data_IF_683095637388
#
_entry.id   IF_683095637388
#
_cell.length_a   1.000
_cell.length_b   1.000
_cell.length_c   1.000
_cell.angle_alpha   90.00
_cell.angle_beta   90.00
_cell.angle_gamma   90.00
#
_symmetry.space_group_name_H-M   'P 1'
#
loop_
_entity.id
_entity.type
_entity.pdbx_description
1 polymer ?
#
# COMPACT_ATOMS: atom_id res chain seq x y z
N UNK A 1 -15.49 90.58 -8.51
CA UNK A 1 -14.09 90.90 -9.25
C UNK A 1 -13.24 90.11 -9.32
N UNK A 2 -12.78 89.41 -10.05
CA UNK A 2 -13.05 89.01 -11.85
C UNK A 2 -12.74 87.55 -11.98
N UNK A 3 -14.08 87.36 -12.74
CA UNK A 3 -14.42 85.79 -13.69
C UNK A 3 -13.16 86.23 -14.86
N UNK A 4 -12.29 84.93 -15.96
CA UNK A 4 -13.58 84.36 -16.80
C UNK A 4 -13.51 83.02 -16.46
N UNK A 5 -14.72 82.00 -16.45
CA UNK A 5 -15.60 81.65 -17.47
C UNK A 5 -14.94 81.00 -18.80
N UNK A 6 -15.37 79.89 -18.56
CA UNK A 6 -14.89 79.03 -19.90
C UNK A 6 -16.25 77.89 -19.72
N UNK A 7 -17.14 77.59 -20.66
CA UNK A 7 -18.35 77.00 -20.01
C UNK A 7 -18.21 75.85 -21.36
N UNK A 8 -18.67 74.59 -20.77
CA UNK A 8 -18.77 73.66 -21.57
C UNK A 8 -19.54 72.44 -20.58
N UNK A 9 -20.70 71.57 -21.45
CA UNK A 9 -21.95 71.14 -20.67
C UNK A 9 -21.60 69.81 -21.04
N UNK A 10 -22.54 69.58 -19.23
CA UNK A 10 -22.67 68.49 -19.25
C UNK A 10 -22.47 67.06 -19.92
N UNK A 11 -21.48 66.15 -19.19
CA UNK A 11 -21.91 64.95 -19.51
C UNK A 11 -21.79 63.75 -18.27
N UNK A 12 -22.40 63.40 -17.40
CA UNK A 12 -22.57 62.43 -15.95
C UNK A 12 -22.17 60.75 -17.03
N UNK A 13 -21.09 60.69 -17.04
CA UNK A 13 -20.97 59.39 -17.61
C UNK A 13 -20.08 58.81 -16.18
N UNK A 14 -21.15 57.14 -16.06
CA UNK A 14 -21.40 56.43 -15.18
C UNK A 14 -19.62 56.11 -15.19
N UNK A 15 -18.72 56.16 -14.30
CA UNK A 15 -17.27 55.54 -14.06
C UNK A 15 -18.20 54.34 -13.56
N UNK A 16 -17.99 53.58 -14.27
CA UNK A 16 -18.61 51.45 -14.18
C UNK A 16 -16.73 51.10 -13.98
N UNK A 17 -16.57 50.36 -12.93
CA UNK A 17 -15.31 49.78 -12.64
C UNK A 17 -15.30 48.41 -13.34
N UNK A 18 -14.75 49.07 -14.32
CA UNK A 18 -14.28 47.95 -15.91
C UNK A 18 -13.35 46.84 -14.97
N UNK A 19 -13.81 45.82 -14.28
CA UNK A 19 -13.48 44.50 -13.92
C UNK A 19 -12.69 44.16 -15.08
N UNK A 20 -11.38 44.56 -15.65
CA UNK A 20 -10.85 43.47 -16.60
C UNK A 20 -10.69 42.10 -16.28
N UNK A 21 -11.24 41.27 -16.62
CA UNK A 21 -11.20 39.83 -16.13
C UNK A 21 -10.34 39.39 -17.20
N UNK A 22 -8.71 39.30 -16.87
CA UNK A 22 -7.80 38.66 -17.77
C UNK A 22 -7.81 37.66 -17.87
N UNK A 23 -8.25 36.90 -18.67
CA UNK A 23 -8.35 35.70 -18.69
C UNK A 23 -6.58 34.76 -18.61
N UNK A 24 -6.26 34.52 -17.63
CA UNK A 24 -5.07 34.01 -17.27
C UNK A 24 -5.24 32.34 -18.09
N UNK A 25 -4.52 32.55 -19.45
CA UNK A 25 -4.63 30.94 -20.07
C UNK A 25 -3.53 30.37 -19.36
N UNK A 26 -3.95 29.68 -18.54
CA UNK A 26 -2.54 28.54 -18.26
C UNK A 26 -2.35 27.58 -19.17
N UNK A 27 -1.61 27.94 -20.05
CA UNK A 27 -0.74 26.94 -20.61
C UNK A 27 0.14 25.89 -19.77
N UNK A 28 0.46 25.18 -19.37
CA UNK A 28 1.20 24.06 -19.61
C UNK A 28 2.71 23.66 -19.92
N UNK A 29 3.00 24.95 -19.61
CA UNK A 29 4.23 25.08 -19.93
C UNK A 29 5.42 23.66 -19.45
N UNK A 30 6.43 23.37 -20.00
CA UNK A 30 7.51 22.32 -19.50
C UNK A 30 8.17 23.46 -18.03
N UNK A 31 7.43 22.68 -16.74
CA UNK A 31 8.07 23.20 -15.37
C UNK A 31 9.43 22.48 -15.12
N UNK A 32 10.36 22.87 -15.12
CA UNK A 32 11.82 22.38 -14.08
C UNK A 32 11.63 21.92 -12.82
N UNK A 33 11.62 20.55 -12.34
CA UNK A 33 11.10 19.71 -11.11
C UNK A 33 12.00 20.34 -9.62
N UNK A 34 12.11 22.26 -9.77
CA UNK A 34 13.16 22.09 -8.69
C UNK A 34 11.80 21.94 -7.29
N UNK A 35 13.27 21.65 -6.07
CA UNK A 35 12.60 21.94 -5.06
C UNK A 35 11.06 22.89 -4.41
N UNK A 36 10.10 22.97 -4.18
CA UNK A 36 9.25 23.39 -3.23
C UNK A 36 9.87 24.23 -2.10
N UNK A 37 10.82 23.66 -1.39
CA UNK A 37 11.27 24.26 -0.15
C UNK A 37 12.60 25.21 -0.73
N UNK A 38 12.97 26.05 0.22
CA UNK A 38 14.09 27.02 0.23
C UNK A 38 15.47 26.16 -0.39
N UNK A 39 16.34 26.08 -0.75
CA UNK A 39 17.51 25.93 -0.92
C UNK A 39 18.52 27.12 -1.74
N UNK A 40 19.64 26.82 -1.23
CA UNK A 40 20.83 27.73 -2.02
C UNK A 40 21.00 27.35 -3.45
N UNK A 41 20.81 28.97 -3.90
CA UNK A 41 20.99 28.68 -5.55
C UNK A 41 22.65 28.92 -5.84
N UNK A 42 23.00 28.12 -7.54
CA UNK A 42 23.98 28.72 -7.82
C UNK A 42 24.17 30.39 -8.24
N UNK A 43 25.36 30.75 -7.78
CA UNK A 43 25.41 32.35 -8.09
C UNK A 43 26.28 32.25 -9.51
N UNK A 44 27.24 33.22 -9.32
CA UNK A 44 28.26 33.31 -10.12
C UNK A 44 29.56 32.63 -9.87
N UNK A 45 30.17 31.34 -10.71
CA UNK A 45 31.04 30.00 -10.63
C UNK A 45 31.95 29.81 -11.91
N UNK A 46 32.74 29.48 -11.19
CA UNK A 46 34.27 29.05 -12.75
C UNK A 46 33.45 28.25 -13.48
N UNK A 47 33.93 29.02 -15.06
CA UNK A 47 33.19 28.80 -16.21
C UNK A 47 33.36 27.26 -16.20
N UNK A 48 34.49 27.10 -16.41
CA UNK A 48 34.36 24.82 -16.19
C UNK A 48 33.71 23.87 -15.36
N UNK A 49 32.97 24.30 -14.14
CA UNK A 49 32.28 23.78 -13.23
C UNK A 49 30.85 23.30 -14.12
N UNK A 50 30.41 24.00 -14.92
CA UNK A 50 28.74 23.51 -15.63
C UNK A 50 28.36 22.67 -14.49
N UNK A 51 27.92 23.22 -13.13
CA UNK A 51 27.29 22.90 -12.33
C UNK A 51 25.68 23.65 -12.34
N UNK A 52 24.82 22.69 -12.08
CA UNK A 52 22.86 22.76 -11.77
C UNK A 52 22.44 22.99 -10.59
N UNK A 53 21.85 23.99 -10.87
CA UNK A 53 20.99 24.33 -9.41
C UNK A 53 20.05 23.47 -9.04
N UNK A 54 19.79 22.27 -9.43
CA UNK A 54 19.24 20.90 -8.99
C UNK A 54 20.43 19.78 -8.67
N UNK A 55 21.49 19.54 -9.12
CA UNK A 55 22.67 19.27 -8.39
C UNK A 55 23.11 19.76 -6.86
N UNK A 56 22.71 20.70 -7.53
CA UNK A 56 23.45 21.46 -6.05
C UNK A 56 22.15 21.39 -4.98
N UNK A 57 20.62 21.14 -5.22
CA UNK A 57 19.86 21.07 -4.26
C UNK A 57 20.06 19.36 -3.41
N UNK A 58 20.33 19.00 -4.87
CA UNK A 58 20.52 17.77 -3.91
C UNK A 58 21.90 17.48 -3.18
N UNK A 59 22.52 17.88 -3.80
CA UNK A 59 24.13 17.88 -2.51
C UNK A 59 23.76 18.59 -1.49
N UNK A 60 22.95 19.64 -1.14
CA UNK A 60 22.60 20.04 0.02
C UNK A 60 21.96 19.32 1.13
N UNK A 61 20.57 18.78 0.28
CA UNK A 61 20.15 17.19 0.88
C UNK A 61 20.86 16.01 1.32
N UNK A 62 21.73 15.78 0.54
CA UNK A 62 22.35 14.28 0.79
C UNK A 62 23.34 15.05 1.99
N UNK A 63 23.80 16.21 2.06
CA UNK A 63 25.17 16.54 2.94
C UNK A 63 26.60 15.59 2.25
N UNK A 64 27.38 16.34 2.79
CA UNK A 64 29.06 16.20 2.78
C UNK A 64 29.43 14.44 2.37
N UNK A 65 29.63 14.12 1.21
CA UNK A 65 30.06 12.73 1.17
C UNK A 65 31.53 12.27 1.99
N UNK A 66 31.77 11.08 2.45
CA UNK A 66 32.86 10.44 3.41
C UNK A 66 33.96 10.10 2.21
N UNK A 67 34.88 9.51 2.60
CA UNK A 67 35.56 8.62 1.70
C UNK A 67 35.32 7.49 1.35
N UNK A 68 34.63 6.79 2.22
CA UNK A 68 34.07 5.58 1.98
C UNK A 68 32.68 5.57 1.38
N UNK A 69 32.23 6.80 0.73
CA UNK A 69 31.51 7.52 -0.20
C UNK A 69 29.95 7.50 0.45
N UNK A 70 29.74 7.49 1.98
CA UNK A 70 28.60 7.03 2.60
C UNK A 70 28.03 9.14 2.78
N UNK A 71 26.80 9.16 3.39
CA UNK A 71 26.13 10.19 3.23
C UNK A 71 25.90 10.08 4.76
N UNK A 72 26.41 10.27 5.82
CA UNK A 72 26.45 9.97 7.30
C UNK A 72 25.53 10.87 8.05
N UNK A 73 25.35 12.51 7.23
CA UNK A 73 24.88 13.30 7.68
C UNK A 73 23.51 13.63 7.22
N UNK A 74 23.08 12.56 6.65
CA UNK A 74 21.77 12.65 6.16
C UNK A 74 21.00 12.21 7.21
N UNK A 75 19.79 12.51 7.68
CA UNK A 75 18.62 11.58 8.28
C UNK A 75 18.64 10.64 7.87
N UNK A 76 17.86 10.30 6.65
CA UNK A 76 17.55 9.49 5.81
C UNK A 76 18.59 8.41 5.54
N UNK A 77 19.67 8.53 6.12
CA UNK A 77 20.87 7.74 5.59
C UNK A 77 20.90 6.09 6.63
N UNK A 78 20.84 6.29 7.95
CA UNK A 78 21.21 5.42 8.63
C UNK A 78 19.59 4.29 8.64
N UNK A 79 19.29 3.10 9.39
CA UNK A 79 18.58 2.66 9.39
C UNK A 79 17.62 3.14 10.60
N UNK A 80 16.59 3.28 11.20
CA UNK A 80 16.47 3.24 12.05
C UNK A 80 16.05 1.76 12.96
N UNK A 81 16.28 1.69 14.54
CA UNK A 81 16.76 0.58 15.14
C UNK A 81 15.78 0.33 16.64
N UNK A 82 14.78 1.08 16.53
CA UNK A 82 13.76 1.27 17.22
C UNK A 82 12.37 1.27 17.02
N UNK A 83 12.06 0.50 16.04
CA UNK A 83 10.86 -0.17 15.47
C UNK A 83 9.41 1.22 15.40
N UNK A 84 10.10 2.43 14.87
CA UNK A 84 9.32 3.66 14.45
C UNK A 84 10.28 3.95 13.28
N UNK A 85 9.38 3.66 11.91
CA UNK A 85 9.82 3.84 10.60
C UNK A 85 10.51 4.85 10.30
N UNK A 86 11.27 5.91 9.72
CA UNK A 86 11.94 7.14 9.50
C UNK A 86 11.40 7.22 8.24
N UNK A 87 10.29 7.68 8.15
CA UNK A 87 10.12 7.74 6.44
C UNK A 87 10.48 9.36 6.34
N UNK A 88 10.16 9.70 4.86
CA UNK A 88 10.38 10.98 4.55
C UNK A 88 9.47 12.17 4.82
N UNK A 89 9.80 13.42 5.57
CA UNK A 89 9.00 14.60 5.88
C UNK A 89 9.38 15.72 5.16
N UNK A 90 9.81 16.03 3.70
CA UNK A 90 9.89 17.03 3.57
C UNK A 90 9.15 18.61 3.68
N UNK A 91 7.85 18.31 3.69
CA UNK A 91 6.84 19.23 4.11
C UNK A 91 7.10 19.93 5.65
N UNK A 92 7.29 19.07 6.08
CA UNK A 92 7.70 19.53 7.74
C UNK A 92 8.92 19.94 8.13
N UNK A 93 9.92 19.60 7.39
CA UNK A 93 11.57 19.69 7.82
C UNK A 93 12.26 20.92 6.76
N UNK A 94 10.96 21.24 5.85
CA UNK A 94 11.26 21.97 4.75
C UNK A 94 12.47 21.44 4.05
N UNK A 95 12.81 20.88 3.64
CA UNK A 95 13.22 20.22 2.83
C UNK A 95 15.33 20.28 3.61
N UNK A 96 14.94 20.52 4.91
CA UNK A 96 16.40 20.48 5.77
C UNK A 96 16.58 18.92 6.49
N UNK A 97 17.56 18.17 5.31
CA UNK A 97 17.34 16.79 5.35
C UNK A 97 18.54 16.44 6.65
N UNK A 98 19.60 17.30 7.32
CA UNK A 98 20.78 17.00 7.46
C UNK A 98 20.75 16.95 9.46
N UNK A 99 21.29 16.05 9.40
CA UNK A 99 21.23 15.67 11.03
C UNK A 99 22.84 15.26 11.29
N UNK A 100 23.26 15.49 12.84
CA UNK A 100 24.80 15.03 13.27
C UNK A 100 23.98 13.49 13.38
N UNK A 101 24.75 12.36 13.12
CA UNK A 101 25.11 11.06 13.73
C UNK A 101 24.66 11.16 14.97
N UNK A 102 25.86 11.76 15.60
CA UNK A 102 26.17 11.48 17.24
C UNK A 102 25.02 12.35 18.29
N UNK A 103 24.77 13.31 17.65
CA UNK A 103 24.01 14.26 18.60
C UNK A 103 22.20 14.45 18.34
N UNK A 104 21.96 13.64 17.35
CA UNK A 104 20.93 13.44 16.61
C UNK A 104 20.53 15.13 16.12
N UNK A 105 20.93 16.02 16.68
CA UNK A 105 20.57 17.07 16.17
C UNK A 105 20.56 17.32 14.92
N UNK A 106 19.59 18.73 14.52
CA UNK A 106 19.38 19.44 13.09
C UNK A 106 20.97 19.96 12.39
N UNK A 107 20.78 19.82 11.81
CA UNK A 107 21.69 21.02 10.78
C UNK A 107 21.37 21.60 9.82
N UNK A 108 22.15 22.98 9.56
CA UNK A 108 21.80 23.81 8.10
C UNK A 108 23.17 24.50 7.58
N UNK A 109 22.97 24.56 6.57
CA UNK A 109 24.30 25.01 5.95
C UNK A 109 24.12 26.34 5.69
N UNK A 110 24.97 26.87 6.76
CA UNK A 110 25.47 28.80 6.67
C UNK A 110 25.70 28.88 5.24
N UNK A 111 26.08 30.19 4.98
CA UNK A 111 26.38 31.00 3.32
C UNK A 111 27.77 30.72 3.59
N UNK A 112 28.73 30.32 4.45
CA UNK A 112 30.07 29.75 4.11
C UNK A 112 30.52 28.23 3.96
N UNK A 113 29.31 27.79 3.41
CA UNK A 113 29.19 26.08 3.47
C UNK A 113 29.44 25.02 4.65
N UNK A 114 29.60 25.73 6.25
CA UNK A 114 29.58 25.25 7.36
C UNK A 114 28.50 24.72 7.46
N UNK A 115 28.22 23.81 8.32
CA UNK A 115 27.42 22.94 8.67
C UNK A 115 26.78 23.59 10.43
N UNK A 116 26.01 23.97 10.24
CA UNK A 116 25.33 24.71 11.99
C UNK A 116 24.12 23.93 12.46
N UNK A 117 23.98 23.89 13.52
CA UNK A 117 22.54 23.54 14.30
C UNK A 117 21.28 24.55 14.05
N UNK A 118 20.42 23.59 13.43
CA UNK A 118 19.09 24.32 12.56
C UNK A 118 18.29 25.06 13.96
N UNK A 119 17.54 26.71 13.43
CA UNK A 119 16.77 26.28 14.59
C UNK A 119 15.22 25.75 14.96
N UNK A 120 15.28 25.86 15.71
CA UNK A 120 13.98 25.00 16.66
C UNK A 120 12.57 24.95 15.96
N UNK A 121 11.99 24.07 15.52
CA UNK A 121 11.54 23.34 14.40
C UNK A 121 10.14 22.74 15.24
N UNK A 122 8.75 23.02 16.10
CA UNK A 122 8.29 22.56 16.13
C UNK A 122 7.30 21.49 15.97
N UNK A 123 7.15 21.60 14.59
CA UNK A 123 6.60 20.93 13.31
C UNK A 123 7.05 19.39 13.32
N UNK A 124 8.31 19.68 13.71
CA UNK A 124 8.91 17.98 13.84
C UNK A 124 9.01 17.53 15.21
N UNK A 125 8.29 17.84 16.23
CA UNK A 125 8.24 17.52 17.48
C UNK A 125 7.00 17.02 17.61
N UNK A 126 6.00 17.73 17.10
CA UNK A 126 4.43 16.99 17.04
C UNK A 126 4.17 16.66 15.95
N UNK A 127 4.69 15.31 15.81
CA UNK A 127 4.31 14.40 14.40
C UNK A 127 3.63 13.43 15.13
N UNK A 128 2.60 13.65 14.56
CA UNK A 128 1.36 12.85 14.70
C UNK A 128 2.07 11.46 14.47
N UNK A 129 1.22 10.25 15.49
CA UNK A 129 1.56 8.58 14.60
C UNK A 129 1.19 8.31 13.50
N UNK A 130 0.07 8.64 13.11
CA UNK A 130 -0.34 8.46 11.75
C UNK A 130 0.66 9.02 10.73
N UNK A 131 0.93 9.91 10.84
CA UNK A 131 2.24 10.75 9.80
C UNK A 131 3.56 9.86 10.10
N UNK A 132 3.89 9.37 11.11
CA UNK A 132 5.51 8.65 11.31
C UNK A 132 4.91 7.19 10.50
N UNK A 133 3.68 6.53 10.53
CA UNK A 133 3.65 5.77 9.50
C UNK A 133 3.54 5.77 8.17
N UNK A 134 3.39 7.10 7.64
CA UNK A 134 3.10 7.28 6.24
C UNK A 134 4.46 7.58 5.30
N UNK A 135 4.64 6.63 4.37
CA UNK A 135 5.77 6.55 4.16
C UNK A 135 5.67 7.87 2.89
N UNK A 136 4.79 8.42 2.26
CA UNK A 136 4.73 9.55 1.11
C UNK A 136 4.15 10.67 1.68
N UNK A 137 4.67 11.32 1.63
CA UNK A 137 3.94 12.64 1.98
C UNK A 137 2.83 12.90 1.18
N UNK A 138 2.84 12.91 0.50
CA UNK A 138 1.61 13.51 -0.92
C UNK A 138 0.60 12.47 -1.08
N UNK A 139 0.35 11.38 -0.02
CA UNK A 139 -0.61 9.95 -0.24
C UNK A 139 -0.59 9.92 1.46
N UNK A 140 -1.64 10.76 1.85
CA UNK A 140 -2.24 10.35 3.79
C UNK A 140 -2.61 9.01 3.37
N UNK A 141 -3.25 8.17 2.46
CA UNK A 141 -4.09 7.02 2.63
C UNK A 141 -3.05 5.80 2.62
N UNK A 142 -1.43 5.52 2.03
CA UNK A 142 -0.57 5.04 1.87
C UNK A 142 -0.01 4.54 3.27
N UNK A 143 0.03 3.83 4.23
CA UNK A 143 0.45 3.70 5.53
C UNK A 143 0.86 2.09 5.56
N UNK A 144 1.82 2.54 6.46
CA UNK A 144 2.60 1.05 6.24
C UNK A 144 1.86 0.03 7.40
N UNK A 145 2.13 -1.13 7.00
CA UNK A 145 1.15 -2.22 8.23
C UNK A 145 2.40 -2.42 9.12
N UNK A 146 1.92 -3.14 10.58
CA UNK A 146 2.44 -3.71 11.63
C UNK A 146 3.22 -4.94 11.21
N UNK A 147 4.49 -4.93 11.44
CA UNK A 147 4.78 -6.49 11.56
C UNK A 147 4.54 -7.32 12.80
N UNK A 148 4.21 -8.37 12.32
CA UNK A 148 3.64 -9.42 13.46
C UNK A 148 5.28 -9.89 14.30
N UNK A 149 5.35 -9.92 15.59
CA UNK A 149 6.64 -10.20 16.75
C UNK A 149 6.73 -11.65 16.49
N UNK A 150 7.81 -12.14 16.25
CA UNK A 150 8.35 -13.35 16.05
C UNK A 150 7.80 -14.48 17.25
N UNK A 151 7.50 -14.01 18.40
CA UNK A 151 7.27 -14.43 19.43
C UNK A 151 5.37 -14.77 19.19
N UNK A 152 4.94 -13.99 18.79
CA UNK A 152 3.41 -13.71 18.64
C UNK A 152 3.44 -14.84 17.27
N UNK A 153 4.02 -14.84 15.80
CA UNK A 153 3.90 -16.18 15.13
C UNK A 153 4.23 -17.12 15.64
N UNK A 154 5.19 -17.55 16.96
CA UNK A 154 4.96 -19.07 17.33
C UNK A 154 3.89 -19.33 18.28
N UNK A 155 2.95 -18.44 18.63
CA UNK A 155 1.93 -18.46 19.42
C UNK A 155 0.89 -18.63 18.96
N UNK A 156 0.93 -18.33 17.51
CA UNK A 156 -0.55 -18.29 15.85
C UNK A 156 -0.13 -19.62 15.56
N UNK A 157 0.87 -20.28 15.56
CA UNK A 157 1.28 -21.41 15.18
C UNK A 157 0.84 -22.73 16.03
N UNK A 158 0.96 -22.24 17.35
CA UNK A 158 0.75 -23.54 18.16
C UNK A 158 -0.55 -23.44 18.54
N UNK A 159 -1.07 -22.47 18.48
CA UNK A 159 -2.68 -22.45 18.17
C UNK A 159 -3.69 -23.09 17.75
N UNK A 160 -3.03 -23.09 16.86
CA UNK A 160 -3.64 -23.96 15.43
C UNK A 160 -2.52 -24.99 15.13
N UNK A 161 -2.04 -25.72 15.41
CA UNK A 161 -1.39 -26.77 14.79
C UNK A 161 -1.00 -27.84 16.05
N UNK A 162 -1.01 -27.09 17.76
CA UNK A 162 -1.03 -27.77 18.83
C UNK A 162 -2.13 -27.83 19.73
N UNK A 163 -3.36 -26.56 19.55
CA UNK A 163 -4.33 -26.61 20.69
C UNK A 163 -5.04 -26.78 19.26
N UNK A 164 -5.20 -26.99 18.17
CA UNK A 164 -6.10 -27.44 16.99
C UNK A 164 -7.19 -25.99 16.81
N UNK A 165 -7.18 -24.87 17.87
CA UNK A 165 -8.13 -23.91 17.30
C UNK A 165 -8.18 -23.51 15.54
N UNK A 166 -9.28 -23.35 15.63
CA UNK A 166 -9.44 -23.27 14.30
C UNK A 166 -9.51 -21.63 14.06
N UNK A 167 -9.31 -21.21 12.61
CA UNK A 167 -8.62 -19.97 12.25
C UNK A 167 -9.44 -18.85 12.63
N UNK A 168 -10.73 -18.94 12.47
CA UNK A 168 -11.73 -17.92 12.73
C UNK A 168 -11.70 -17.75 14.40
N UNK A 169 -11.13 -18.23 15.28
CA UNK A 169 -10.95 -18.34 16.82
C UNK A 169 -10.12 -17.44 16.78
N UNK A 170 -8.93 -17.83 16.46
CA UNK A 170 -7.46 -17.44 16.24
C UNK A 170 -7.33 -15.99 15.71
N UNK A 171 -8.01 -15.47 14.42
CA UNK A 171 -8.17 -14.71 13.65
C UNK A 171 -8.78 -13.39 14.87
N UNK A 172 -10.44 -13.67 15.41
CA UNK A 172 -10.74 -12.80 16.40
C UNK A 172 -10.07 -12.66 18.13
N UNK A 173 -9.11 -13.51 18.07
CA UNK A 173 -8.67 -13.79 19.45
C UNK A 173 -7.44 -12.17 18.80
N UNK A 174 -6.77 -12.85 18.33
CA UNK A 174 -5.92 -11.68 18.24
C UNK A 174 -6.35 -10.59 16.81
N UNK A 175 -7.04 -10.74 16.90
CA UNK A 175 -7.59 -9.47 15.31
C UNK A 175 -6.80 -9.40 14.03
N UNK A 176 -6.70 -10.87 13.66
CA UNK A 176 -5.80 -10.47 12.31
C UNK A 176 -6.91 -11.41 11.26
N UNK A 177 -6.82 -10.98 9.81
CA UNK A 177 -7.54 -11.52 9.07
C UNK A 177 -7.33 -12.98 8.97
N UNK A 178 -8.26 -13.62 8.29
CA UNK A 178 -7.98 -15.05 7.94
C UNK A 178 -7.24 -15.40 7.14
N UNK A 179 -6.86 -15.04 6.12
CA UNK A 179 -6.25 -14.84 4.87
C UNK A 179 -4.37 -14.44 5.61
N UNK A 180 -4.34 -13.82 6.71
CA UNK A 180 -3.43 -13.19 6.76
C UNK A 180 -2.70 -14.93 8.22
N UNK A 181 -3.50 -14.91 8.94
CA UNK A 181 -2.98 -15.76 9.98
C UNK A 181 -2.78 -17.13 8.93
N UNK A 182 -3.41 -17.50 8.09
CA UNK A 182 -2.81 -18.80 7.25
C UNK A 182 -1.78 -18.82 6.97
N UNK A 183 -1.42 -17.32 5.93
CA UNK A 183 -0.13 -17.15 5.28
C UNK A 183 1.06 -17.25 6.53
N UNK A 184 1.03 -16.40 7.86
CA UNK A 184 2.08 -17.00 8.93
C UNK A 184 2.02 -17.97 8.97
N UNK A 185 1.08 -18.94 9.55
CA UNK A 185 1.09 -20.46 9.26
C UNK A 185 1.83 -21.17 8.46
N UNK A 186 1.81 -20.99 7.73
CA UNK A 186 2.66 -21.17 6.09
C UNK A 186 4.13 -21.14 6.24
N UNK A 187 4.04 -19.46 6.49
CA UNK A 187 5.98 -18.98 6.74
C UNK A 187 6.61 -20.13 7.52
N UNK A 188 5.70 -20.28 8.93
CA UNK A 188 6.25 -20.70 9.96
C UNK A 188 6.73 -22.41 9.87
N UNK A 189 5.76 -22.73 9.29
CA UNK A 189 6.05 -24.45 8.30
C UNK A 189 7.56 -24.44 7.94
N UNK A 190 7.61 -23.48 6.71
CA UNK A 190 8.38 -23.16 6.03
C UNK A 190 9.64 -22.69 6.77
N UNK A 191 9.98 -21.84 7.44
CA UNK A 191 10.93 -21.49 8.20
C UNK A 191 11.42 -22.39 9.03
N UNK A 192 10.38 -23.25 9.93
CA UNK A 192 10.91 -24.83 10.55
C UNK A 192 11.32 -25.56 9.72
N UNK A 193 11.37 -25.43 7.98
CA UNK A 193 11.56 -26.44 7.52
C UNK A 193 12.90 -26.12 7.10
N UNK A 194 13.93 -24.59 7.25
CA UNK A 194 14.53 -24.20 6.81
C UNK A 194 15.62 -24.64 8.01
N UNK A 195 15.32 -24.36 8.89
CA UNK A 195 15.83 -24.46 10.40
C UNK A 195 16.54 -25.68 10.51
N UNK A 196 15.68 -26.90 10.09
CA UNK A 196 15.95 -28.53 10.25
C UNK A 196 17.03 -28.70 9.15
N UNK A 197 16.90 -28.02 7.88
CA UNK A 197 18.12 -28.17 6.97
C UNK A 197 19.23 -27.26 7.15
N UNK A 198 19.31 -26.42 8.10
CA UNK A 198 20.32 -25.47 8.34
C UNK A 198 20.84 -24.14 6.94
N UNK A 199 19.30 -24.07 6.50
CA UNK A 199 19.13 -23.06 5.35
C UNK A 199 19.65 -21.60 5.74
N UNK A 200 19.39 -20.94 6.89
CA UNK A 200 19.10 -19.97 7.28
C UNK A 200 20.79 -19.38 7.56
N UNK A 201 21.44 -18.84 6.31
CA UNK A 201 22.61 -17.92 7.06
C UNK A 201 22.66 -16.65 7.83
N UNK A 202 23.86 -16.84 8.10
CA UNK A 202 24.00 -15.77 9.42
C UNK A 202 23.33 -14.41 8.73
N UNK A 203 23.67 -13.83 7.25
CA UNK A 203 23.82 -12.68 6.68
C UNK A 203 22.16 -12.21 6.45
N UNK A 204 21.50 -13.34 6.75
CA UNK A 204 19.91 -13.65 6.24
C UNK A 204 19.08 -13.07 7.85
N UNK A 205 19.92 -14.14 9.28
CA UNK A 205 19.52 -13.68 10.42
C UNK A 205 19.56 -11.82 10.50
N UNK A 206 20.93 -11.06 10.18
CA UNK A 206 20.87 -9.86 10.07
C UNK A 206 19.82 -9.02 9.19
N UNK A 207 20.28 -9.37 8.13
CA UNK A 207 18.69 -8.83 7.56
C UNK A 207 17.29 -8.75 8.00
N UNK A 208 17.08 -9.92 8.63
CA UNK A 208 15.90 -10.41 9.25
C UNK A 208 15.44 -9.07 10.55
N UNK A 209 16.73 -9.39 11.06
CA UNK A 209 16.87 -8.34 12.76
C UNK A 209 16.68 -7.20 12.11
N UNK A 210 17.37 -6.36 11.22
CA UNK A 210 17.27 -5.09 10.64
C UNK A 210 16.14 -4.49 10.06
N UNK A 211 15.52 -5.69 9.25
CA UNK A 211 13.92 -5.10 8.92
C UNK A 211 13.00 -5.07 10.30
N UNK A 212 13.63 -6.43 11.38
CA UNK A 212 12.34 -6.35 12.03
C UNK A 212 12.33 -5.04 12.81
N UNK A 213 13.44 -4.58 13.05
CA UNK A 213 13.69 -3.35 13.82
C UNK A 213 13.27 -1.88 13.35
N UNK A 214 13.19 -1.61 12.20
CA UNK A 214 12.62 -0.96 10.65
C UNK A 214 10.87 -0.67 11.10
N UNK A 215 10.24 -1.69 11.06
CA UNK A 215 8.91 -1.79 11.14
C UNK A 215 8.10 -1.98 12.56
N UNK A 216 7.06 -1.11 12.59
CA UNK A 216 6.45 -0.65 13.87
C UNK A 216 5.86 -2.29 13.78
N UNK A 217 5.59 -3.01 15.39
CA UNK A 217 5.18 -4.10 15.58
C UNK A 217 4.05 -4.00 15.95
N UNK A 218 3.05 -5.56 15.14
CA UNK A 218 1.73 -5.16 16.21
C UNK A 218 1.22 -6.08 17.59
N UNK A 219 0.77 -5.02 18.11
CA UNK A 219 0.29 -4.99 19.65
C UNK A 219 -1.27 -5.98 19.54
N UNK A 220 -1.69 -7.26 19.56
CA UNK A 220 -3.27 -7.41 19.60
C UNK A 220 -3.78 -6.48 20.75
N UNK A 221 -3.48 -6.26 21.83
CA UNK A 221 -4.35 -5.44 23.02
C UNK A 221 -4.55 -4.21 22.41
N UNK A 222 -3.90 -3.39 21.11
CA UNK A 222 -4.08 -2.22 21.14
C UNK A 222 -5.06 -2.26 19.89
N UNK A 223 -6.48 -1.87 20.12
CA UNK A 223 -7.39 -2.08 19.13
C UNK A 223 -7.48 -0.93 17.63
N UNK A 224 -6.42 -0.31 17.66
CA UNK A 224 -6.07 0.43 16.84
C UNK A 224 -5.29 -0.15 15.82
N UNK A 225 -4.85 -1.09 16.19
CA UNK A 225 -3.62 -1.92 15.66
C UNK A 225 -4.46 -2.98 14.85
N UNK A 226 -5.28 -3.50 15.79
CA UNK A 226 -6.75 -4.75 15.23
C UNK A 226 -6.86 -4.55 13.70
N UNK A 227 -6.89 -5.42 12.67
CA UNK A 227 -7.55 -5.55 11.52
C UNK A 227 -8.95 -5.52 11.54
N UNK A 228 -9.62 -4.77 10.86
CA UNK A 228 -11.29 -4.85 10.65
C UNK A 228 -11.98 -6.11 10.21
N UNK A 229 -12.26 -7.38 10.72
CA UNK A 229 -12.37 -8.71 10.85
C UNK A 229 -13.40 -8.37 9.90
N UNK A 230 -14.69 -7.45 9.55
CA UNK A 230 -16.30 -7.43 9.15
C UNK A 230 -15.95 -6.61 7.66
N UNK A 231 -14.55 -7.10 7.08
CA UNK A 231 -14.85 -6.32 5.78
C UNK A 231 -15.11 -7.46 4.78
N UNK A 232 -16.07 -6.96 3.86
CA UNK A 232 -16.91 -7.90 2.88
C UNK A 232 -16.52 -7.30 1.44
N UNK A 233 -15.65 -7.64 0.44
CA UNK A 233 -16.03 -7.42 -0.77
C UNK A 233 -17.79 -6.47 -1.50
N UNK A 234 -17.04 -5.10 -1.86
CA UNK A 234 -18.31 -4.75 -2.41
C UNK A 234 -18.83 -5.14 -4.07
N UNK A 235 -19.86 -6.12 -3.84
CA UNK A 235 -20.75 -6.86 -5.05
C UNK A 235 -21.22 -5.61 -6.14
N UNK A 236 -21.20 -5.35 -7.50
CA UNK A 236 -21.54 -4.59 -8.54
C UNK A 236 -22.79 -4.13 -8.32
N UNK A 237 -23.88 -5.07 -7.86
CA UNK A 237 -25.49 -4.76 -7.91
C UNK A 237 -25.39 -3.68 -6.24
N UNK A 238 -24.66 -3.67 -5.42
CA UNK A 238 -24.59 -2.82 -4.11
C UNK A 238 -23.91 -1.34 -4.46
N UNK A 239 -23.26 -1.32 -5.73
CA UNK A 239 -22.45 0.15 -6.05
C UNK A 239 -23.83 0.56 -7.18
N UNK A 240 -24.98 0.26 -7.23
CA UNK A 240 -26.44 0.86 -7.85
C UNK A 240 -26.99 1.16 -6.95
N UNK A 241 -27.36 2.65 -6.50
CA UNK A 241 -28.20 3.40 -5.35
C UNK A 241 -29.28 3.16 -5.98
N UNK A 242 -30.57 2.04 -5.28
CA UNK A 242 -31.76 1.98 -5.59
C UNK A 242 -32.67 2.64 -4.63
N UNK A 243 -33.75 3.43 -4.89
CA UNK A 243 -34.43 4.32 -4.22
C UNK A 243 -35.91 3.33 -4.47
N UNK A 244 -36.92 3.70 -3.19
CA UNK A 244 -38.26 2.73 -3.68
C UNK A 244 -38.94 3.37 -2.55
N UNK A 245 -40.20 3.65 -3.26
CA UNK A 245 -41.01 4.32 -1.74
C UNK A 245 -42.17 3.07 -1.52
N UNK A 246 -42.12 3.43 -0.03
CA UNK A 246 -42.46 2.44 0.56
C UNK A 246 -43.68 2.86 2.09
N UNK A 247 -44.71 1.89 2.20
CA UNK A 247 -45.80 3.15 3.36
C UNK A 247 -45.02 3.57 3.98
N UNK A 248 -45.40 4.62 4.83
CA UNK A 248 -44.77 5.33 5.84
C UNK A 248 -44.15 4.47 7.11
N UNK A 249 -45.54 3.96 7.27
CA UNK A 249 -45.20 2.79 8.50
C UNK A 249 -44.74 1.35 8.40
N UNK A 250 -43.98 1.45 7.07
CA UNK A 250 -43.80 0.08 7.36
C UNK A 250 -42.03 -0.11 7.31
N UNK A 251 -41.53 -0.56 7.93
CA UNK A 251 -40.00 -1.00 8.22
C UNK A 251 -39.39 -1.52 7.08
N UNK A 252 -38.23 -1.23 7.04
CA UNK A 252 -37.22 -1.43 6.17
C UNK A 252 -35.48 -1.81 6.57
N UNK A 253 -35.22 -3.09 6.86
CA UNK A 253 -34.44 -3.45 7.32
C UNK A 253 -33.47 -3.87 5.86
N UNK A 254 -32.12 -4.41 6.86
CA UNK A 254 -31.00 -4.50 5.92
C UNK A 254 -31.35 -5.92 5.17
N UNK A 255 -32.21 -7.09 5.73
CA UNK A 255 -32.40 -8.24 5.10
C UNK A 255 -33.45 -7.70 3.74
N UNK A 256 -34.56 -7.04 4.24
CA UNK A 256 -35.23 -6.29 2.66
C UNK A 256 -34.30 -5.76 1.84
N UNK A 257 -33.59 -4.72 2.05
CA UNK A 257 -32.75 -4.16 1.36
C UNK A 257 -31.50 -5.31 0.23
N UNK A 258 -31.70 -6.14 1.03
CA UNK A 258 -30.50 -7.77 0.06
C UNK A 258 -31.85 -8.24 -0.53
N UNK A 259 -32.70 -8.43 -0.43
CA UNK A 259 -34.00 -9.00 -1.20
C UNK A 259 -33.91 -7.95 -2.89
N UNK A 260 -34.14 -6.78 -2.28
CA UNK A 260 -34.30 -5.38 -3.53
C UNK A 260 -33.40 -5.38 -3.92
N UNK A 261 -32.11 -5.55 -3.85
CA UNK A 261 -30.44 -5.71 -4.29
C UNK A 261 -30.21 -7.48 -5.14
N UNK A 262 -31.16 -8.87 -4.70
CA UNK A 262 -31.35 -9.79 -5.08
C UNK A 262 -29.84 -10.18 -4.76
N UNK A 263 -29.47 -9.96 -3.50
CA UNK A 263 -28.26 -10.51 -3.00
C UNK A 263 -28.62 -11.29 -1.76
N UNK A 264 -27.68 -12.13 -1.10
CA UNK A 264 -27.51 -12.70 0.51
C UNK A 264 -27.30 -11.58 1.17
N UNK A 265 -27.80 -11.44 2.35
CA UNK A 265 -27.54 -10.66 3.42
C UNK A 265 -26.01 -10.25 4.24
N UNK A 266 -25.39 -9.41 4.10
CA UNK A 266 -24.05 -9.08 4.44
C UNK A 266 -23.58 -10.03 5.48
N UNK A 267 -24.47 -10.20 6.34
CA UNK A 267 -23.71 -11.36 7.63
C UNK A 267 -23.45 -12.27 7.30
N UNK A 268 -24.17 -12.83 6.12
CA UNK A 268 -24.16 -14.31 5.61
C UNK A 268 -23.15 -14.65 5.03
N UNK A 269 -22.99 -13.61 3.85
CA UNK A 269 -21.64 -13.41 2.96
C UNK A 269 -20.24 -12.99 3.90
N UNK A 270 -20.22 -12.56 5.06
CA UNK A 270 -19.07 -12.60 5.54
C UNK A 270 -18.58 -13.81 6.40
N UNK A 271 -20.09 -14.22 6.93
CA UNK A 271 -19.95 -16.18 7.53
C UNK A 271 -19.27 -16.90 6.68
N UNK A 272 -19.84 -17.00 5.31
CA UNK A 272 -19.31 -17.29 4.12
C UNK A 272 -17.31 -17.02 4.25
N UNK A 273 -17.35 -15.85 4.02
CA UNK A 273 -16.01 -15.45 3.74
C UNK A 273 -14.96 -16.04 5.25
N UNK A 274 -15.55 -16.08 6.53
CA UNK A 274 -14.68 -16.68 7.60
C UNK A 274 -14.74 -18.10 7.75
N UNK A 275 -15.21 -19.02 6.70
CA UNK A 275 -14.93 -20.40 6.39
C UNK A 275 -14.68 -20.86 5.31
N UNK A 276 -13.83 -19.85 4.71
CA UNK A 276 -12.69 -19.85 3.91
C UNK A 276 -11.31 -20.39 4.30
N UNK A 277 -10.72 -21.17 4.67
CA UNK A 277 -9.97 -21.39 5.16
C UNK A 277 -9.30 -22.91 5.23
N UNK A 278 -8.19 -23.10 5.30
CA UNK A 278 -7.97 -24.92 5.07
C UNK A 278 -8.09 -25.45 6.68
N UNK A 279 -7.87 -24.72 7.42
CA UNK A 279 -8.61 -24.84 9.07
C UNK A 279 -9.25 -24.17 9.70
N UNK A 280 -10.00 -23.83 8.96
CA UNK A 280 -11.80 -22.83 9.22
C UNK A 280 -12.62 -24.47 10.13
N UNK A 281 -13.31 -24.41 10.66
CA UNK A 281 -14.56 -24.86 11.52
C UNK A 281 -15.64 -25.07 10.17
N UNK A 282 -15.32 -26.32 9.81
CA UNK A 282 -16.40 -26.57 8.61
C UNK A 282 -15.62 -26.62 7.06
N UNK A 283 -13.94 -27.16 7.12
CA UNK A 283 -13.56 -27.53 5.83
C UNK A 283 -13.44 -28.72 5.75
N UNK A 284 -13.83 -30.04 6.55
CA UNK A 284 -13.71 -30.76 6.65
C UNK A 284 -15.05 -31.88 6.08
N UNK A 285 -16.21 -30.77 5.60
CA UNK A 285 -17.20 -30.85 5.79
C UNK A 285 -18.29 -30.40 4.10
N UNK A 286 -17.16 -30.15 2.92
CA UNK A 286 -17.35 -29.61 1.87
C UNK A 286 -17.16 -30.74 0.65
N UNK A 287 -18.41 -32.10 1.53
CA UNK A 287 -18.65 -32.92 0.46
C UNK A 287 -18.73 -32.07 -1.22
N UNK A 288 -17.34 -32.04 -1.43
CA UNK A 288 -17.66 -32.11 -3.19
C UNK A 288 -18.34 -33.47 -3.69
N UNK A 289 -19.27 -32.86 -4.43
CA UNK A 289 -20.56 -33.80 -5.32
C UNK A 289 -19.15 -34.65 -5.95
N UNK A 290 -18.75 -35.79 -5.37
CA UNK A 290 -17.10 -36.72 -6.19
C UNK A 290 -17.41 -37.00 -7.21
N UNK A 291 -16.99 -35.92 -8.35
CA UNK A 291 -17.39 -36.86 -9.84
C UNK A 291 -16.46 -37.98 -9.58
N UNK A 292 -17.31 -38.77 -10.80
CA UNK A 292 -16.74 -40.19 -10.90
C UNK A 292 -15.21 -39.81 -11.87
N UNK A 293 -14.38 -40.56 -10.78
CA UNK A 293 -13.10 -40.80 -11.63
C UNK A 293 -12.76 -42.23 -11.43
N UNK A 294 -12.29 -42.55 -13.06
CA UNK A 294 -11.40 -44.21 -13.31
C UNK A 294 -10.39 -43.54 -13.49
N UNK A 295 -9.37 -44.81 -13.13
CA UNK A 295 -7.85 -44.60 -13.32
C UNK A 295 -7.67 -45.75 -14.45
N UNK A 296 -6.81 -46.02 -15.42
CA UNK A 296 -6.98 -47.12 -15.71
C UNK A 296 -5.68 -47.84 -15.85
N UNK A 297 -5.51 -49.15 -15.71
CA UNK A 297 -4.66 -50.07 -15.30
C UNK A 297 -3.32 -49.63 -15.80
N UNK A 298 -2.39 -49.34 -15.22
CA UNK A 298 -0.78 -49.48 -15.43
C UNK A 298 -0.34 -50.76 -15.66
N UNK A 299 0.10 -50.94 -16.70
CA UNK A 299 1.31 -52.14 -17.27
C UNK A 299 2.73 -52.04 -17.43
N UNK A 300 3.01 -53.30 -17.12
CA UNK A 300 4.83 -52.70 -17.35
C UNK A 300 5.34 -52.74 -18.46
N UNK A 301 6.20 -51.24 -18.40
CA UNK A 301 7.03 -50.77 -19.59
C UNK A 301 6.10 -49.56 -19.87
N UNK A 302 4.92 -49.09 -19.28
CA UNK A 302 3.97 -47.81 -19.38
C UNK A 302 4.62 -46.59 -18.60
N UNK A 303 4.36 -45.33 -19.24
CA UNK A 303 5.25 -44.24 -18.44
C UNK A 303 4.22 -43.35 -17.86
N UNK A 304 2.78 -43.32 -18.05
CA UNK A 304 1.99 -42.92 -17.47
C UNK A 304 0.45 -43.59 -17.69
N UNK A 305 -0.28 -42.87 -16.28
CA UNK A 305 -1.75 -43.38 -15.52
C UNK A 305 -2.81 -42.51 -16.83
N UNK A 306 -3.54 -42.84 -17.45
CA UNK A 306 -4.84 -42.67 -17.81
C UNK A 306 -5.59 -42.22 -16.82
N UNK A 307 -6.06 -40.96 -16.88
CA UNK A 307 -7.26 -40.49 -15.52
C UNK A 307 -8.53 -40.29 -16.40
N UNK A 308 -9.67 -40.69 -16.50
CA UNK A 308 -11.16 -40.42 -16.94
C UNK A 308 -11.58 -39.85 -15.95
N UNK A 309 -12.05 -38.78 -16.10
CA UNK A 309 -13.63 -38.41 -15.40
C UNK A 309 -14.41 -37.90 -16.07
N UNK A 310 -15.75 -38.41 -14.91
CA UNK A 310 -16.93 -38.43 -16.00
C UNK A 310 -17.83 -37.29 -16.33
N UNK A 311 -17.93 -36.25 -17.11
CA UNK A 311 -18.10 -35.48 -17.51
C UNK A 311 -19.96 -35.68 -18.57
N UNK A 312 -20.92 -34.53 -18.75
CA UNK A 312 -22.10 -34.74 -19.49
C UNK A 312 -21.94 -34.10 -20.87
N UNK A 313 -22.61 -34.83 -21.40
CA UNK A 313 -22.41 -34.48 -22.84
C UNK A 313 -23.07 -32.89 -23.20
N UNK A 314 -22.41 -32.13 -23.56
CA UNK A 314 -22.67 -30.84 -24.33
C UNK A 314 -22.02 -29.70 -23.19
N UNK A 315 -21.36 -30.05 -22.05
CA UNK A 315 -20.82 -29.23 -21.28
C UNK A 315 -18.87 -29.42 -21.31
N UNK A 316 -18.61 -30.58 -22.61
CA UNK A 316 -17.27 -31.08 -22.95
C UNK A 316 -16.73 -31.47 -24.08
N UNK A 317 -15.51 -31.36 -24.39
CA UNK A 317 -14.49 -30.22 -25.87
C UNK A 317 -14.55 -29.36 -26.08
N UNK A 318 -13.80 -28.92 -26.76
CA UNK A 318 -13.09 -27.74 -27.82
C UNK A 318 -14.69 -27.06 -28.48
N UNK A 319 -15.18 -25.96 -27.71
CA UNK A 319 -16.76 -25.29 -29.14
C UNK A 319 -15.62 -25.11 -30.38
N UNK A 320 -17.08 -25.40 -31.19
CA UNK A 320 -16.80 -25.87 -32.49
C UNK A 320 -17.17 -23.69 -32.83
N UNK A 321 -16.31 -23.17 -33.93
CA UNK A 321 -16.51 -21.76 -34.44
C UNK A 321 -16.22 -20.58 -33.12
N UNK A 322 -15.17 -21.33 -32.27
CA UNK A 322 -14.81 -20.18 -30.98
C UNK A 322 -13.68 -19.54 -32.15
N UNK A 323 -13.92 -18.03 -32.13
CA UNK A 323 -12.94 -17.28 -33.12
C UNK A 323 -11.20 -17.66 -32.09
N UNK A 324 -9.98 -17.75 -33.12
CA UNK A 324 -9.03 -17.67 -32.65
C UNK A 324 -8.82 -15.97 -32.12
N UNK A 325 -8.09 -16.22 -30.98
CA UNK A 325 -7.91 -15.16 -30.22
C UNK A 325 -6.55 -14.57 -30.34
N UNK A 326 -5.52 -15.82 -30.80
CA UNK A 326 -3.61 -15.41 -30.22
C UNK A 326 -3.49 -13.93 -31.62
N UNK A 327 -3.91 -13.92 -32.15
CA UNK A 327 -3.51 -12.36 -32.62
C UNK A 327 -4.23 -11.33 -32.22
N UNK A 328 -5.06 -11.03 -31.08
CA UNK A 328 -5.43 -9.83 -30.24
C UNK A 328 -5.07 -9.59 -29.04
N UNK A 329 -4.77 -8.56 -28.84
CA UNK A 329 -4.23 -8.02 -27.70
C UNK A 329 -4.41 -9.00 -26.17
N UNK A 330 -5.93 -9.24 -26.33
CA UNK A 330 -6.23 -9.77 -25.27
C UNK A 330 -6.12 -11.11 -25.17
N UNK A 331 -5.02 -11.94 -25.63
CA UNK A 331 -5.01 -13.36 -25.85
C UNK A 331 -4.58 -14.32 -24.49
N UNK A 332 -5.51 -15.05 -24.27
CA UNK A 332 -4.74 -15.93 -23.30
C UNK A 332 -4.16 -16.28 -22.55
N UNK A 333 -2.86 -16.06 -22.04
CA UNK A 333 -1.56 -16.30 -21.32
C UNK A 333 -1.49 -16.79 -20.18
N UNK A 334 -1.32 -18.37 -19.30
CA UNK A 334 -1.12 -19.34 -18.31
C UNK A 334 0.12 -19.68 -18.11
N UNK A 335 0.28 -20.40 -17.19
CA UNK A 335 1.87 -21.09 -16.84
C UNK A 335 1.58 -22.29 -16.66
N UNK A 336 2.02 -23.07 -17.03
CA UNK A 336 1.97 -24.34 -16.42
C UNK A 336 2.59 -25.20 -14.88
N UNK A 337 2.06 -26.29 -14.67
CA UNK A 337 3.14 -26.63 -13.57
C UNK A 337 4.17 -26.51 -12.95
N UNK A 338 5.13 -26.75 -14.23
CA UNK A 338 6.80 -25.94 -14.03
C UNK A 338 7.31 -24.52 -13.88
N UNK A 339 5.62 -23.71 -14.04
CA UNK A 339 5.91 -22.38 -14.45
C UNK A 339 6.35 -21.89 -15.90
N UNK A 340 6.51 -22.69 -16.38
CA UNK A 340 6.49 -22.26 -18.21
C UNK A 340 5.44 -21.62 -19.16
N UNK A 341 5.23 -20.34 -19.48
CA UNK A 341 4.18 -19.60 -20.06
C UNK A 341 3.85 -20.80 -21.09
N UNK A 342 2.59 -20.92 -21.23
CA UNK A 342 1.52 -21.00 -22.06
C UNK A 342 0.55 -20.23 -22.48
N UNK A 343 -0.09 -20.52 -24.17
CA UNK A 343 -0.96 -20.10 -24.23
C UNK A 343 -2.24 -21.04 -24.22
N UNK A 344 -3.20 -20.28 -23.63
CA UNK A 344 -4.81 -21.02 -22.89
C UNK A 344 -5.59 -20.64 -24.27
#
# INVERSE_FOLDING_TARGET
>A
MFRPAASGKSSSLLQGNICCYQQVRNLSRRRLAYPFYPFKRLGRQHPKKHDTNLKYAMRQFLGPKNYKGEYVMNTYFAVPNNHVPNYIKPDIERGQALRDPNTGKRLTERYDGALVDAPHNKRLEDVSERRQLQPFPSNPHCKTNYMVSEELKAQIYNDIETNGLSTQQVSHNYGLKIPRVEAIVKLMKVEKKWEKLNRISPDLKVMSETLYKMFPLFVPEVPANRENLSEIPVPQKALSSRFLTIAESQPFGPVDAAKVLELEPAVKTLEKLSTIGEHSEGHIEKKEHKKKVVYGELKEGERSVLKFTHAKVGEVGHRYGRVLRDNKKDRKIGFNELGQMVYI
#
